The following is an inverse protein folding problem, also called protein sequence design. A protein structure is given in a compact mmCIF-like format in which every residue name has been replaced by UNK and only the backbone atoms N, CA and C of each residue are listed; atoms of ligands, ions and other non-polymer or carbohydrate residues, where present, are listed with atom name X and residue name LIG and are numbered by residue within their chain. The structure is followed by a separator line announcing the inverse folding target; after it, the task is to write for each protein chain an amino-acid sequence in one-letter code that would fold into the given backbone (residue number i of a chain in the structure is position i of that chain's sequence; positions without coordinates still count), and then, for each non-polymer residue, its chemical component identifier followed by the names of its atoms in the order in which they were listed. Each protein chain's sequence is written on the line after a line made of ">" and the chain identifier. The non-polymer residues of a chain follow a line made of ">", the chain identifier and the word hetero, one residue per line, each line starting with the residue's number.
data_IF_746703910611
#
_entry.id   IF_746703910611
#
_cell.length_a   1.000
_cell.length_b   1.000
_cell.length_c   1.000
_cell.angle_alpha   90.00
_cell.angle_beta   90.00
_cell.angle_gamma   90.00
#
_symmetry.space_group_name_H-M   'P 1'
#
loop_
_entity.id
_entity.type
_entity.pdbx_description
1 polymer ?
#
# COMPACT_ATOMS: atom_id res chain seq x y z
N UNK A 1 -82.53 55.07 32.98
CA UNK A 1 -81.94 54.09 32.35
C UNK A 1 -80.94 54.07 31.94
N UNK A 2 -80.33 55.29 31.71
CA UNK A 2 -78.60 55.51 31.35
C UNK A 2 -77.81 55.47 32.27
N UNK A 3 -77.48 54.96 33.51
CA UNK A 3 -76.76 54.74 34.67
C UNK A 3 -76.44 53.48 34.44
N UNK A 4 -77.27 52.49 34.19
CA UNK A 4 -77.32 50.85 34.41
C UNK A 4 -76.56 50.55 33.00
N UNK A 5 -76.50 51.04 32.18
CA UNK A 5 -75.47 50.34 31.04
C UNK A 5 -74.13 50.82 31.03
N UNK A 6 -73.87 51.65 32.03
CA UNK A 6 -72.44 52.32 32.08
C UNK A 6 -71.56 51.14 33.16
N UNK A 7 -71.98 50.71 34.15
CA UNK A 7 -71.78 49.79 34.51
C UNK A 7 -71.23 48.39 34.14
N UNK A 8 -72.38 47.94 33.42
CA UNK A 8 -72.53 46.62 32.71
C UNK A 8 -71.52 46.69 31.81
N UNK A 9 -71.36 47.50 30.82
CA UNK A 9 -70.05 47.94 29.91
C UNK A 9 -68.97 48.17 30.62
N UNK A 10 -68.89 48.63 31.68
CA UNK A 10 -67.47 48.59 32.83
C UNK A 10 -67.02 47.02 32.90
N UNK A 11 -67.68 46.18 33.89
CA UNK A 11 -67.65 44.74 33.87
C UNK A 11 -67.03 44.09 32.99
N UNK A 12 -67.67 44.20 31.85
CA UNK A 12 -67.65 42.91 30.45
C UNK A 12 -65.86 43.87 29.53
N UNK A 13 -65.52 44.95 30.78
CA UNK A 13 -63.78 45.34 29.88
C UNK A 13 -62.69 44.70 31.25
N UNK A 14 -63.32 44.37 32.23
CA UNK A 14 -62.29 43.62 33.28
C UNK A 14 -62.25 42.37 33.14
N UNK A 15 -62.82 41.52 32.61
CA UNK A 15 -63.07 40.07 32.36
C UNK A 15 -62.02 39.65 30.71
N UNK A 16 -62.36 40.71 30.07
CA UNK A 16 -61.38 40.66 28.50
C UNK A 16 -59.69 40.52 28.73
N UNK A 17 -59.22 40.68 30.10
CA UNK A 17 -58.23 41.31 29.90
C UNK A 17 -57.56 40.05 30.72
N UNK A 18 -58.12 38.68 31.36
CA UNK A 18 -57.49 37.38 31.82
C UNK A 18 -57.21 36.78 30.52
N UNK A 19 -56.82 37.06 29.75
CA UNK A 19 -56.52 36.42 28.23
C UNK A 19 -54.84 35.55 29.39
N UNK A 20 -55.13 34.48 29.12
CA UNK A 20 -53.69 33.75 30.30
C UNK A 20 -52.99 33.19 28.87
N UNK A 21 -51.86 34.02 29.37
CA UNK A 21 -50.81 34.44 28.13
C UNK A 21 -49.97 33.32 29.06
N UNK A 22 -50.08 32.08 28.58
CA UNK A 22 -49.25 30.41 28.93
C UNK A 22 -48.06 30.88 27.83
N UNK A 23 -46.87 31.44 28.46
CA UNK A 23 -45.98 31.39 27.93
C UNK A 23 -45.20 29.97 27.87
N UNK A 24 -45.70 28.96 26.70
CA UNK A 24 -44.99 28.04 26.68
C UNK A 24 -43.19 28.34 26.02
N UNK A 25 -42.74 27.83 27.05
CA UNK A 25 -41.08 27.82 26.93
C UNK A 25 -40.85 27.26 25.77
N UNK A 26 -40.15 27.42 24.75
CA UNK A 26 -39.81 26.66 24.07
C UNK A 26 -38.77 25.70 23.62
N UNK A 27 -39.29 24.15 23.47
CA UNK A 27 -38.85 23.15 24.02
C UNK A 27 -37.23 23.21 23.76
N UNK A 28 -36.41 22.60 25.01
CA UNK A 28 -34.70 22.86 24.49
C UNK A 28 -34.26 22.01 23.79
N UNK A 29 -33.32 23.15 22.87
CA UNK A 29 -33.00 21.97 21.49
C UNK A 29 -31.91 21.35 22.35
N UNK A 30 -32.04 19.74 21.30
CA UNK A 30 -31.35 18.68 21.28
C UNK A 30 -29.91 19.36 21.93
N UNK A 31 -29.45 18.79 23.13
CA UNK A 31 -27.68 18.92 23.50
C UNK A 31 -26.71 17.86 23.01
N UNK A 32 -27.67 17.13 22.83
CA UNK A 32 -26.95 15.79 22.13
C UNK A 32 -26.47 15.25 20.48
N UNK A 33 -25.85 16.63 20.36
CA UNK A 33 -25.55 16.81 18.37
C UNK A 33 -23.81 16.92 18.48
N UNK A 34 -23.08 16.71 17.22
CA UNK A 34 -22.13 16.71 16.67
C UNK A 34 -22.35 17.84 15.80
N UNK A 35 -21.78 19.04 15.52
CA UNK A 35 -22.15 20.69 15.43
C UNK A 35 -20.69 20.83 14.32
N UNK A 36 -19.65 20.50 14.44
CA UNK A 36 -18.63 20.17 13.56
C UNK A 36 -17.78 19.43 13.27
N UNK A 37 -17.80 18.62 11.98
CA UNK A 37 -17.06 17.70 11.96
C UNK A 37 -15.95 18.10 11.30
N UNK A 38 -14.15 17.46 11.18
CA UNK A 38 -13.43 18.41 10.34
C UNK A 38 -12.58 16.89 10.35
N UNK A 39 -11.75 17.21 9.33
CA UNK A 39 -10.64 16.37 8.69
C UNK A 39 -8.79 17.27 8.88
N UNK A 40 -8.24 17.16 9.99
CA UNK A 40 -7.42 17.97 10.06
C UNK A 40 -5.68 18.06 9.59
N UNK A 41 -5.74 16.44 9.23
CA UNK A 41 -4.41 15.75 8.81
C UNK A 41 -3.96 16.31 7.90
N UNK A 42 -4.48 17.28 7.08
CA UNK A 42 -3.94 17.81 5.31
C UNK A 42 -2.65 19.23 5.66
N UNK A 43 -1.90 19.34 4.53
CA UNK A 43 -1.11 20.02 4.67
C UNK A 43 -1.53 21.81 4.12
N UNK A 44 -0.46 22.56 4.74
CA UNK A 44 -0.95 23.93 4.54
C UNK A 44 -1.88 24.53 5.66
N UNK A 45 -2.68 23.89 6.41
CA UNK A 45 -3.79 23.98 7.39
C UNK A 45 -5.13 23.93 6.93
N UNK A 46 -5.06 23.11 5.64
CA UNK A 46 -6.22 22.40 5.23
C UNK A 46 -6.98 21.88 5.81
N UNK A 47 -8.52 21.79 5.66
CA UNK A 47 -9.20 20.99 6.15
C UNK A 47 -10.01 20.41 5.38
N UNK A 48 -10.91 19.18 5.66
CA UNK A 48 -11.82 18.89 5.11
C UNK A 48 -13.18 18.78 5.80
N UNK A 49 -14.58 19.42 5.60
CA UNK A 49 -15.38 19.16 6.66
C UNK A 49 -16.28 18.21 5.66
N UNK A 50 -16.40 17.69 7.51
CA UNK A 50 -18.17 16.58 7.24
C UNK A 50 -19.32 16.95 7.31
N UNK A 51 -20.61 16.44 6.43
CA UNK A 51 -21.52 16.78 6.38
C UNK A 51 -21.82 16.07 7.32
N UNK A 52 -22.98 16.58 8.39
CA UNK A 52 -23.04 16.31 9.40
C UNK A 52 -25.03 16.12 9.64
N UNK A 53 -25.25 15.60 9.39
CA UNK A 53 -26.97 14.86 9.52
C UNK A 53 -27.04 14.57 10.53
N UNK A 54 -27.98 15.33 11.38
CA UNK A 54 -28.44 15.56 12.89
C UNK A 54 -29.65 14.49 12.54
N UNK A 55 -30.85 14.49 11.72
CA UNK A 55 -31.80 13.51 11.70
C UNK A 55 -31.44 12.01 11.18
N UNK A 56 -30.62 11.76 10.87
CA UNK A 56 -30.46 10.39 10.20
C UNK A 56 -29.08 9.74 11.48
N UNK A 57 -28.44 10.83 11.94
CA UNK A 57 -27.27 10.73 12.83
C UNK A 57 -25.76 10.04 11.85
N UNK A 58 -25.62 10.64 11.27
CA UNK A 58 -24.55 10.75 9.99
C UNK A 58 -23.52 11.67 10.02
N UNK A 59 -22.56 11.32 9.74
CA UNK A 59 -21.09 12.19 9.41
C UNK A 59 -20.77 12.09 8.12
N UNK A 60 -20.62 12.27 7.09
CA UNK A 60 -20.40 12.00 5.77
C UNK A 60 -19.35 12.77 5.16
N UNK A 61 -17.95 12.27 5.22
CA UNK A 61 -16.69 13.10 4.89
C UNK A 61 -16.38 12.40 3.17
N UNK A 62 -15.96 13.60 2.46
CA UNK A 62 -15.62 13.71 1.04
C UNK A 62 -14.43 13.90 1.09
N UNK A 63 -13.91 12.74 0.71
CA UNK A 63 -12.02 12.85 0.67
C UNK A 63 -11.46 12.91 -0.42
N UNK A 64 -10.92 14.21 -0.80
CA UNK A 64 -10.25 14.06 -2.83
C UNK A 64 -9.48 13.30 -2.84
N UNK A 65 -9.01 12.77 -3.66
CA UNK A 65 -8.65 12.17 -4.37
C UNK A 65 -6.68 12.86 -4.78
N UNK A 66 -6.64 13.86 -4.35
CA UNK A 66 -5.43 14.74 -5.02
C UNK A 66 -4.59 14.55 -3.36
N UNK A 67 -5.56 14.58 -1.80
CA UNK A 67 -4.80 14.31 -0.92
C UNK A 67 -4.08 13.02 -0.62
N UNK A 68 -4.84 11.98 -1.32
CA UNK A 68 -4.36 10.83 -1.25
C UNK A 68 -4.60 9.96 0.67
N UNK A 69 -4.98 10.31 1.11
CA UNK A 69 -5.54 9.74 2.32
C UNK A 69 -5.55 8.41 2.42
N UNK A 70 -4.76 8.07 3.17
CA UNK A 70 -4.96 6.43 3.86
C UNK A 70 -5.72 5.93 5.16
N UNK A 71 -5.33 7.32 6.18
CA UNK A 71 -6.15 7.44 7.26
C UNK A 71 -6.39 8.94 7.67
N UNK A 72 -7.47 9.17 8.52
CA UNK A 72 -7.85 10.56 8.49
C UNK A 72 -7.93 11.02 10.23
N UNK A 73 -7.40 11.93 10.29
CA UNK A 73 -8.09 12.72 11.92
C UNK A 73 -8.39 13.54 11.99
N UNK A 74 -9.51 12.94 13.00
CA UNK A 74 -11.27 13.94 13.01
C UNK A 74 -10.78 14.69 13.96
N UNK A 75 -11.50 16.38 14.37
CA UNK A 75 -11.61 17.74 14.90
C UNK A 75 -13.32 17.23 14.96
N UNK A 76 -13.72 17.19 16.22
CA UNK A 76 -15.00 16.58 16.48
C UNK A 76 -15.61 17.78 17.39
N UNK A 77 -16.17 19.10 17.24
CA UNK A 77 -17.00 19.55 17.82
C UNK A 77 -18.66 18.87 18.35
N UNK A 78 -19.30 19.29 19.68
CA UNK A 78 -20.53 19.38 19.96
C UNK A 78 -21.12 20.03 20.77
N UNK A 79 -22.52 20.16 21.13
CA UNK A 79 -23.27 20.87 20.97
C UNK A 79 -22.80 21.60 22.79
N UNK A 80 -23.05 22.90 23.02
CA UNK A 80 -22.66 23.03 24.35
C UNK A 80 -22.96 22.38 25.53
N UNK A 81 -21.78 22.41 26.35
CA UNK A 81 -22.01 21.01 27.64
C UNK A 81 -22.37 19.62 27.23
N UNK A 82 -22.12 19.29 26.43
CA UNK A 82 -21.77 17.68 25.61
C UNK A 82 -20.94 17.80 25.49
N UNK A 83 -20.54 16.33 25.90
CA UNK A 83 -19.46 15.83 25.38
C UNK A 83 -19.30 14.49 24.60
N UNK A 84 -18.09 13.92 23.87
CA UNK A 84 -17.99 12.69 23.36
C UNK A 84 -17.50 11.30 24.27
N UNK A 85 -18.24 10.48 23.83
CA UNK A 85 -17.84 9.36 25.10
C UNK A 85 -16.79 8.77 24.06
N UNK A 86 -15.28 8.86 25.04
CA UNK A 86 -14.09 7.78 24.50
C UNK A 86 -13.21 9.10 24.07
N UNK A 87 -11.84 9.13 23.32
CA UNK A 87 -11.28 9.60 22.89
C UNK A 87 -11.05 9.62 21.09
N UNK A 88 -10.94 10.48 20.77
CA UNK A 88 -10.73 10.59 19.32
C UNK A 88 -9.48 10.30 18.52
N UNK A 89 -9.91 8.69 17.77
CA UNK A 89 -8.49 8.17 17.39
C UNK A 89 -8.42 8.71 16.10
N UNK A 90 -7.26 8.30 15.17
CA UNK A 90 -7.11 8.36 14.00
C UNK A 90 -7.97 7.24 12.98
N UNK A 91 -8.56 7.39 11.69
CA UNK A 91 -9.88 6.54 11.56
C UNK A 91 -8.65 6.22 9.91
N UNK A 92 -9.09 4.43 9.84
CA UNK A 92 -8.43 4.25 8.00
C UNK A 92 -9.30 4.90 7.41
N UNK A 93 -8.91 5.22 6.18
CA UNK A 93 -10.22 5.96 5.27
C UNK A 93 -11.05 4.36 4.91
N UNK A 94 -10.27 3.26 4.92
CA UNK A 94 -11.40 2.08 4.80
C UNK A 94 -12.05 1.72 5.82
N UNK A 95 -12.11 2.04 6.79
CA UNK A 95 -12.94 2.12 8.14
C UNK A 95 -14.56 2.01 7.84
N UNK A 96 -15.43 0.97 7.94
CA UNK A 96 -17.18 1.28 7.36
C UNK A 96 -17.75 1.30 8.88
N UNK A 97 -17.03 1.34 9.83
CA UNK A 97 -18.16 1.03 11.20
C UNK A 97 -17.60 1.87 12.31
N UNK A 98 -17.02 2.83 11.84
CA UNK A 98 -16.30 4.13 12.73
C UNK A 98 -17.91 4.63 13.30
N UNK A 99 -17.96 4.78 14.23
CA UNK A 99 -19.04 5.57 15.24
C UNK A 99 -18.57 6.76 16.16
N UNK A 100 -18.76 7.53 16.42
CA UNK A 100 -19.51 8.48 17.53
C UNK A 100 -20.39 9.07 18.44
N UNK A 101 -20.22 8.75 19.90
CA UNK A 101 -21.30 9.25 20.77
C UNK A 101 -21.16 10.15 21.58
N UNK A 102 -22.35 11.38 21.08
CA UNK A 102 -22.79 12.53 22.06
C UNK A 102 -22.94 12.06 23.74
N UNK A 103 -22.45 12.76 24.50
CA UNK A 103 -23.37 12.32 25.76
C UNK A 103 -23.78 13.88 26.44
N UNK A 104 -25.24 14.47 25.92
CA UNK A 104 -25.21 15.57 26.57
C UNK A 104 -25.23 16.21 28.11
N UNK A 105 -25.11 17.02 28.35
CA UNK A 105 -25.21 17.58 29.57
C UNK A 105 -26.70 17.13 30.89
N UNK A 106 -27.87 16.91 30.28
CA UNK A 106 -28.61 15.97 30.77
C UNK A 106 -28.49 14.09 30.63
N UNK A 107 -27.13 13.99 30.30
CA UNK A 107 -26.87 12.23 29.88
C UNK A 107 -27.52 11.66 29.52
N UNK A 108 -28.41 12.34 28.24
CA UNK A 108 -28.84 11.45 27.27
C UNK A 108 -27.92 11.40 25.71
N UNK A 109 -28.00 10.33 25.15
CA UNK A 109 -26.82 9.76 24.40
C UNK A 109 -27.27 10.16 23.06
N UNK A 110 -26.46 10.17 21.74
CA UNK A 110 -27.05 10.21 20.58
C UNK A 110 -25.27 9.44 20.21
N UNK A 111 -25.70 8.33 18.93
CA UNK A 111 -24.44 7.71 18.21
C UNK A 111 -24.58 8.22 16.56
N UNK A 112 -23.56 8.48 16.06
CA UNK A 112 -23.60 9.14 14.86
C UNK A 112 -22.35 7.56 14.27
N UNK A 113 -22.94 7.57 12.91
CA UNK A 113 -21.88 6.86 11.91
C UNK A 113 -21.24 7.46 11.29
N UNK A 114 -19.74 7.39 11.12
CA UNK A 114 -19.37 8.28 10.29
C UNK A 114 -19.04 7.16 8.55
N UNK A 115 -19.16 7.66 7.39
CA UNK A 115 -19.25 7.71 6.40
C UNK A 115 -17.84 8.30 5.53
N UNK A 116 -16.96 7.30 5.27
CA UNK A 116 -15.68 7.76 4.36
C UNK A 116 -16.06 8.09 2.74
N UNK A 117 -16.47 9.01 1.96
CA UNK A 117 -16.66 8.68 0.57
C UNK A 117 -15.41 8.95 -0.23
N UNK A 118 -14.58 8.20 -0.48
CA UNK A 118 -13.40 8.94 -1.38
C UNK A 118 -13.36 9.17 -3.05
N UNK A 119 -13.11 10.38 -3.12
CA UNK A 119 -13.67 10.90 -4.33
C UNK A 119 -12.00 9.81 -5.32
N UNK A 120 -12.64 9.55 -6.62
CA UNK A 120 -11.60 9.31 -7.47
C UNK A 120 -11.21 10.36 -8.46
N UNK A 121 -10.06 10.13 -9.16
CA UNK A 121 -9.77 11.02 -10.22
C UNK A 121 -10.82 10.68 -11.72
N UNK A 122 -10.90 12.03 -12.51
CA UNK A 122 -12.39 11.76 -13.32
C UNK A 122 -12.32 10.46 -14.37
N UNK A 123 -10.95 10.29 -14.40
CA UNK A 123 -10.33 9.13 -15.44
C UNK A 123 -9.03 8.73 -15.47
N UNK A 124 -8.95 7.58 -15.45
CA UNK A 124 -7.55 6.73 -15.32
C UNK A 124 -6.92 6.16 -16.82
N UNK A 125 -5.94 6.55 -17.27
CA UNK A 125 -5.08 6.22 -18.19
C UNK A 125 -3.56 5.96 -18.02
N UNK A 126 -3.47 5.08 -18.54
CA UNK A 126 -1.59 4.44 -18.16
C UNK A 126 -1.06 3.66 -19.42
N UNK A 127 0.45 4.38 -19.07
CA UNK A 127 1.12 3.64 -20.15
C UNK A 127 2.47 3.26 -19.96
N UNK A 128 3.53 2.29 -20.71
CA UNK A 128 4.81 2.32 -20.15
C UNK A 128 5.62 3.19 -20.86
N UNK A 129 6.27 3.82 -19.71
CA UNK A 129 7.55 4.63 -19.88
C UNK A 129 8.24 4.62 -21.62
N UNK A 130 8.34 3.35 -22.05
CA UNK A 130 9.19 3.03 -23.00
C UNK A 130 8.30 1.63 -22.92
N UNK A 131 7.55 1.40 -24.89
CA UNK A 131 7.24 0.34 -25.31
C UNK A 131 8.38 -0.79 -26.14
N UNK A 132 9.49 -0.40 -26.14
CA UNK A 132 10.52 -0.94 -26.52
C UNK A 132 10.86 -2.44 -26.28
N UNK A 133 10.80 -2.97 -27.19
CA UNK A 133 10.55 -4.92 -26.76
C UNK A 133 12.01 -4.89 -25.77
N UNK A 134 12.79 -4.29 -25.68
CA UNK A 134 14.26 -4.41 -24.74
C UNK A 134 13.48 -4.09 -23.28
N UNK A 135 12.96 -2.98 -23.34
CA UNK A 135 12.14 -2.52 -21.75
C UNK A 135 11.34 -3.81 -21.41
N UNK A 136 10.41 -4.24 -22.52
CA UNK A 136 8.86 -4.79 -21.87
C UNK A 136 9.85 -6.18 -22.10
N UNK A 137 10.73 -6.71 -22.08
CA UNK A 137 11.38 -8.07 -21.64
C UNK A 137 12.49 -7.93 -20.74
N UNK A 138 11.47 -8.56 -19.51
CA UNK A 138 12.42 -8.69 -18.15
C UNK A 138 12.49 -10.26 -18.09
N UNK A 139 13.19 -10.12 -17.05
CA UNK A 139 13.53 -12.13 -16.28
C UNK A 139 12.71 -11.33 -15.08
N UNK A 140 12.33 -12.18 -13.76
CA UNK A 140 11.65 -12.56 -12.59
C UNK A 140 12.80 -11.98 -11.68
N UNK A 141 12.70 -11.17 -10.49
CA UNK A 141 13.96 -10.39 -10.03
C UNK A 141 14.35 -9.03 -10.53
N UNK A 142 14.14 -8.68 -11.71
CA UNK A 142 14.20 -7.54 -12.36
C UNK A 142 13.34 -6.20 -12.02
N UNK A 143 13.53 -5.02 -11.65
CA UNK A 143 12.75 -3.89 -11.84
C UNK A 143 11.91 -3.98 -12.84
N UNK A 144 10.60 -3.25 -12.81
CA UNK A 144 9.72 -3.45 -13.81
C UNK A 144 9.96 -1.83 -14.31
N UNK A 145 9.70 -1.73 -15.89
CA UNK A 145 9.62 -0.61 -16.41
C UNK A 145 8.66 0.41 -15.61
N UNK A 146 9.01 1.48 -15.68
CA UNK A 146 8.00 2.43 -15.29
C UNK A 146 6.45 2.66 -16.40
N UNK A 147 5.92 3.02 -15.22
CA UNK A 147 4.44 3.36 -15.45
C UNK A 147 4.06 5.21 -15.72
N UNK A 148 3.90 5.62 -17.03
CA UNK A 148 3.43 6.93 -16.83
C UNK A 148 1.76 6.71 -17.39
N UNK A 149 1.30 8.32 -16.47
CA UNK A 149 -0.09 7.68 -15.95
C UNK A 149 -0.59 9.29 -15.09
N UNK A 150 -1.77 9.09 -15.66
CA UNK A 150 -3.08 10.62 -14.83
C UNK A 150 -3.26 10.44 -13.79
N UNK A 151 -2.17 9.94 -12.52
CA UNK A 151 -2.41 9.39 -11.06
C UNK A 151 -3.04 10.04 -10.48
N UNK A 152 -2.31 11.26 -10.33
CA UNK A 152 -3.08 12.78 -9.90
C UNK A 152 -2.91 12.82 -8.61
N UNK A 153 -1.94 12.31 -7.71
CA UNK A 153 -1.32 12.29 -6.87
C UNK A 153 -0.02 11.49 -6.82
N UNK A 154 0.76 11.50 -5.30
CA UNK A 154 2.47 11.34 -4.89
C UNK A 154 2.33 10.35 -4.06
N UNK A 155 1.01 9.76 -3.89
CA UNK A 155 1.28 8.20 -3.00
C UNK A 155 0.95 6.99 -3.54
N UNK A 156 2.29 6.28 -2.99
CA UNK A 156 2.23 4.76 -3.93
C UNK A 156 1.64 3.48 -3.56
N UNK A 157 1.38 4.00 -2.05
CA UNK A 157 0.14 2.70 -1.41
C UNK A 157 -1.28 2.78 -2.31
N UNK A 158 -1.72 3.96 -2.46
CA UNK A 158 -2.89 4.05 -3.50
C UNK A 158 -2.76 3.76 -4.75
N UNK A 159 -1.39 3.01 -5.40
CA UNK A 159 -1.32 2.38 -6.67
C UNK A 159 -1.61 0.71 -6.35
N UNK A 160 -1.33 0.08 -7.62
CA UNK A 160 -1.32 -1.19 -7.93
C UNK A 160 -0.86 -1.64 -9.15
N UNK A 161 -0.05 -2.93 -9.22
CA UNK A 161 -0.15 -3.69 -10.29
C UNK A 161 -0.43 -5.20 -10.70
N UNK A 162 -0.85 -5.77 -11.26
CA UNK A 162 -1.11 -7.04 -11.29
C UNK A 162 -0.76 -7.36 -12.97
N UNK A 163 0.18 -8.90 -12.88
CA UNK A 163 0.27 -9.07 -14.02
C UNK A 163 -0.51 -10.16 -14.15
N UNK A 164 -1.32 -10.55 -15.45
CA UNK A 164 -1.73 -11.73 -15.52
C UNK A 164 -1.28 -12.55 -17.06
N UNK A 165 -1.32 -13.37 -16.38
CA UNK A 165 -0.13 -14.62 -17.98
C UNK A 165 -1.20 -14.71 -18.82
N UNK A 166 -1.26 -14.47 -19.86
CA UNK A 166 -2.04 -14.49 -21.31
C UNK A 166 -2.12 -16.08 -21.54
N UNK A 167 -1.78 -16.85 -20.84
CA UNK A 167 -2.13 -18.17 -21.18
C UNK A 167 -2.53 -19.01 -20.58
N UNK A 168 -2.55 -18.63 -19.48
CA UNK A 168 -2.72 -19.36 -17.89
C UNK A 168 -4.15 -18.76 -17.21
N UNK A 169 -4.26 -17.37 -17.61
CA UNK A 169 -5.07 -16.29 -16.62
C UNK A 169 -4.30 -16.15 -15.53
N UNK A 170 -2.92 -17.04 -14.75
CA UNK A 170 -3.21 -16.75 -13.27
C UNK A 170 -2.21 -15.02 -13.04
N UNK A 171 -2.77 -14.84 -11.92
CA UNK A 171 -2.79 -13.33 -11.73
C UNK A 171 -1.70 -13.22 -10.42
N UNK A 172 -0.59 -12.21 -10.88
CA UNK A 172 0.16 -12.29 -10.15
C UNK A 172 0.25 -10.74 -9.47
N UNK A 173 0.16 -10.68 -7.96
CA UNK A 173 0.06 -9.34 -7.48
C UNK A 173 1.74 -8.67 -7.82
N UNK A 174 2.02 -7.66 -8.05
CA UNK A 174 3.36 -6.81 -8.18
C UNK A 174 3.74 -6.24 -6.32
N UNK A 175 4.96 -6.34 -6.09
CA UNK A 175 4.79 -5.39 -4.77
C UNK A 175 4.63 -4.06 -4.88
N UNK A 176 4.81 -2.93 -3.97
CA UNK A 176 4.08 -1.64 -4.71
C UNK A 176 5.32 -1.12 -4.59
N UNK A 177 5.81 -0.10 -6.07
CA UNK A 177 6.42 0.61 -6.16
C UNK A 177 7.06 1.73 -5.23
N UNK A 178 8.13 1.96 -5.16
CA UNK A 178 8.23 3.08 -4.12
C UNK A 178 8.37 4.28 -4.71
N UNK A 179 8.13 4.81 -5.56
CA UNK A 179 8.16 6.25 -5.92
C UNK A 179 7.22 6.32 -7.15
N UNK A 180 6.36 7.87 -7.11
CA UNK A 180 5.33 8.09 -7.81
C UNK A 180 5.24 9.88 -7.53
N UNK A 181 5.86 9.84 -8.42
CA UNK A 181 6.66 11.34 -8.54
C UNK A 181 5.30 12.51 -10.31
N UNK A 182 5.51 13.51 -10.15
CA UNK A 182 5.07 14.08 -10.94
C UNK A 182 5.91 14.44 -12.21
N UNK A 183 6.15 14.70 -13.35
CA UNK A 183 7.35 14.29 -14.59
C UNK A 183 6.59 16.05 -15.06
N UNK A 184 7.53 16.23 -15.86
CA UNK A 184 7.72 17.79 -16.45
C UNK A 184 6.81 17.99 -17.31
N UNK A 185 5.36 17.08 -17.74
CA UNK A 185 4.44 17.05 -19.02
C UNK A 185 2.93 17.22 -17.92
N UNK A 186 2.79 16.81 -17.15
CA UNK A 186 1.58 16.71 -15.93
C UNK A 186 1.17 15.62 -16.21
N UNK A 187 2.12 14.57 -16.16
CA UNK A 187 1.65 12.92 -16.09
C UNK A 187 2.56 12.75 -14.46
N UNK A 188 2.03 11.68 -14.20
CA UNK A 188 3.03 11.35 -12.82
C UNK A 188 4.06 9.69 -13.50
N UNK A 189 4.72 9.55 -12.78
CA UNK A 189 5.51 8.78 -13.32
C UNK A 189 6.12 7.44 -11.87
N UNK A 190 5.49 6.15 -12.47
CA UNK A 190 5.36 5.39 -11.06
C UNK A 190 6.35 4.39 -10.87
N UNK A 191 7.55 4.16 -10.59
CA UNK A 191 8.73 3.09 -10.83
C UNK A 191 9.03 2.48 -9.18
N UNK A 192 10.23 1.97 -10.04
CA UNK A 192 10.95 1.34 -8.54
C UNK A 192 12.38 2.31 -9.06
N UNK A 193 12.45 3.08 -7.76
CA UNK A 193 13.48 4.16 -7.65
C UNK A 193 14.60 3.41 -6.69
N UNK A 194 16.19 3.53 -7.54
CA UNK A 194 17.14 2.85 -6.61
C UNK A 194 17.28 1.00 -7.21
N UNK A 195 17.82 0.31 -6.21
CA UNK A 195 18.31 -1.01 -6.77
C UNK A 195 17.19 -1.55 -5.49
N UNK A 196 16.76 -1.66 -5.09
CA UNK A 196 15.30 -1.79 -3.84
C UNK A 196 15.25 -3.48 -4.83
N UNK A 197 15.66 -4.68 -3.73
CA UNK A 197 15.13 -6.01 -4.32
C UNK A 197 13.53 -5.96 -3.40
N UNK A 198 12.69 -5.31 -2.91
CA UNK A 198 11.79 -5.59 -2.34
C UNK A 198 10.30 -4.89 -3.72
N UNK A 199 11.01 -4.21 -4.14
CA UNK A 199 9.85 -3.49 -5.62
C UNK A 199 10.26 -4.67 -6.88
N UNK A 200 10.88 -5.75 -7.09
CA UNK A 200 11.23 -6.07 -8.56
C UNK A 200 9.77 -6.90 -8.46
N UNK A 201 10.08 -7.32 -9.81
CA UNK A 201 9.24 -8.43 -10.25
C UNK A 201 9.00 -9.64 -9.66
N UNK A 202 8.53 -10.37 -8.76
CA UNK A 202 8.36 -11.57 -8.18
C UNK A 202 9.65 -12.41 -8.62
N UNK A 203 10.40 -13.42 -7.64
CA UNK A 203 11.02 -13.77 -8.30
C UNK A 203 10.74 -15.36 -8.72
N UNK A 204 9.07 -15.67 -7.94
CA UNK A 204 8.60 -16.65 -8.15
C UNK A 204 7.66 -16.70 -10.04
N UNK A 205 7.55 -15.49 -9.93
CA UNK A 205 7.11 -15.51 -11.78
C UNK A 205 7.56 -16.06 -12.45
N UNK A 206 6.32 -16.70 -13.42
CA UNK A 206 6.85 -17.54 -14.55
C UNK A 206 6.99 -16.76 -15.72
N UNK A 207 7.79 -17.55 -16.73
CA UNK A 207 8.03 -17.14 -17.79
C UNK A 207 6.52 -17.09 -18.59
N UNK A 208 6.30 -16.11 -19.35
CA UNK A 208 5.36 -16.21 -19.85
C UNK A 208 5.21 -14.65 -20.40
N UNK A 209 3.90 -14.61 -21.44
CA UNK A 209 3.44 -12.75 -21.30
C UNK A 209 2.29 -12.51 -20.60
N UNK A 210 2.54 -11.23 -20.24
CA UNK A 210 1.66 -10.94 -19.49
C UNK A 210 0.80 -9.50 -19.52
N UNK A 211 -0.78 -9.47 -19.39
CA UNK A 211 -0.82 -8.42 -19.44
C UNK A 211 -0.72 -7.55 -18.54
N UNK A 212 -0.81 -6.36 -18.69
CA UNK A 212 -0.79 -5.53 -16.83
C UNK A 212 -1.72 -4.73 -16.81
N UNK A 213 -2.30 -4.94 -15.62
CA UNK A 213 -3.49 -4.23 -15.05
C UNK A 213 -2.86 -2.82 -13.81
N UNK A 214 -3.05 -2.08 -13.79
CA UNK A 214 -2.66 -0.52 -12.99
C UNK A 214 -3.27 -0.08 -12.34
N UNK A 215 -3.66 -0.10 -11.10
CA UNK A 215 -4.71 0.25 -9.96
C UNK A 215 -4.09 1.50 -10.08
N UNK A 216 -5.35 2.89 -9.59
CA UNK A 216 -5.20 3.83 -8.99
C UNK A 216 -6.32 4.39 -8.33
N UNK A 217 -6.42 4.11 -7.16
CA UNK A 217 -7.62 4.13 -6.25
C UNK A 217 -8.49 3.38 -6.86
N UNK A 218 -9.56 3.50 -7.25
CA UNK A 218 -10.83 2.62 -7.57
C UNK A 218 -9.97 2.45 -9.13
N UNK A 219 -9.80 2.89 -9.51
CA UNK A 219 -9.57 2.89 -11.04
C UNK A 219 -8.46 1.50 -11.63
N UNK A 220 -8.86 0.79 -12.30
CA UNK A 220 -8.04 -0.28 -13.42
C UNK A 220 -7.87 -0.10 -14.83
N UNK A 221 -6.96 0.43 -15.05
CA UNK A 221 -6.12 0.27 -16.14
C UNK A 221 -6.08 -0.96 -17.20
N UNK A 222 -6.19 -1.10 -17.83
CA UNK A 222 -5.13 -2.07 -18.66
C UNK A 222 -4.12 -1.58 -19.87
N UNK A 223 -2.85 -1.79 -19.54
CA UNK A 223 -1.94 -1.47 -20.29
C UNK A 223 -2.08 -2.27 -21.73
N UNK A 224 -1.77 -0.97 -22.71
CA UNK A 224 -1.99 -1.88 -24.28
C UNK A 224 -0.85 -2.84 -24.93
N UNK A 225 0.49 -2.92 -24.15
CA UNK A 225 1.66 -3.21 -24.53
C UNK A 225 1.98 -3.92 -23.32
N UNK A 226 1.79 -5.91 -23.95
CA UNK A 226 2.14 -6.43 -22.76
C UNK A 226 4.03 -6.73 -22.32
N UNK A 227 3.81 -7.02 -21.21
CA UNK A 227 5.20 -7.53 -20.81
C UNK A 227 5.59 -8.83 -20.82
N UNK A 228 6.75 -9.13 -21.32
CA UNK A 228 7.49 -10.70 -21.62
C UNK A 228 8.31 -11.22 -20.08
N UNK A 229 7.94 -11.83 -19.59
CA UNK A 229 9.13 -12.49 -18.68
C UNK A 229 9.51 -13.16 -18.73
N UNK A 230 10.98 -13.67 -19.32
CA UNK A 230 11.50 -14.51 -19.60
C UNK A 230 12.76 -15.19 -18.33
N UNK A 231 12.74 -16.66 -18.15
CA UNK A 231 14.05 -17.17 -17.76
C UNK A 231 15.52 -16.46 -18.53
N UNK A 232 16.31 -16.29 -17.30
CA UNK A 232 17.82 -15.68 -18.22
C UNK A 232 18.74 -17.16 -17.30
N UNK A 233 19.95 -17.06 -18.23
CA UNK A 233 20.80 -17.92 -17.29
C UNK A 233 20.87 -17.56 -15.81
N UNK A 234 20.84 -18.79 -15.04
CA UNK A 234 21.05 -18.82 -13.43
C UNK A 234 22.36 -18.83 -13.51
N UNK A 235 22.60 -17.32 -12.61
CA UNK A 235 23.72 -16.81 -11.90
C UNK A 235 24.12 -16.69 -10.68
N UNK A 236 24.48 -17.79 -10.14
CA UNK A 236 25.42 -17.22 -8.51
C UNK A 236 26.13 -16.06 -8.55
N UNK A 237 25.55 -15.24 -7.74
CA UNK A 237 26.40 -14.51 -7.06
C UNK A 237 27.66 -14.76 -6.14
N UNK A 238 28.82 -14.97 -6.73
CA UNK A 238 30.22 -15.33 -6.23
C UNK A 238 30.90 -13.82 -6.33
N UNK A 239 31.23 -13.30 -4.93
CA UNK A 239 31.99 -12.21 -5.05
C UNK A 239 34.08 -12.58 -5.42
N UNK A 240 34.12 -11.86 -6.39
CA UNK A 240 35.31 -11.65 -6.75
C UNK A 240 36.51 -11.95 -5.83
N UNK A 241 36.37 -10.90 -4.98
CA UNK A 241 37.32 -10.26 -3.94
C UNK A 241 37.52 -11.39 -2.75
N UNK A 242 36.25 -12.64 -3.08
CA UNK A 242 37.04 -13.83 -1.96
C UNK A 242 35.71 -14.16 -1.43
N UNK A 243 35.49 -15.51 -0.76
CA UNK A 243 34.22 -15.59 0.23
C UNK A 243 34.77 -16.59 1.25
N UNK A 244 34.50 -16.43 2.38
CA UNK A 244 35.22 -16.55 3.68
C UNK A 244 34.11 -18.08 3.86
N UNK A 245 34.19 -19.25 4.17
CA UNK A 245 33.61 -20.14 4.26
C UNK A 245 34.75 -20.83 5.71
N UNK A 246 33.10 -21.85 6.68
CA UNK A 246 33.95 -22.73 7.42
C UNK A 246 33.69 -24.15 7.30
N UNK A 247 34.33 -25.11 7.37
CA UNK A 247 34.34 -26.64 7.02
C UNK A 247 33.07 -27.33 7.23
N UNK A 248 32.50 -26.80 8.48
CA UNK A 248 30.81 -27.48 8.69
C UNK A 248 30.05 -26.69 8.84
N UNK A 249 29.98 -25.44 7.95
CA UNK A 249 28.57 -24.65 7.77
C UNK A 249 28.62 -24.53 6.26
N UNK A 250 26.89 -24.19 6.51
CA UNK A 250 26.08 -24.36 5.02
C UNK A 250 26.74 -23.26 4.42
N UNK A 251 26.88 -23.08 3.52
CA UNK A 251 27.00 -21.71 2.53
C UNK A 251 25.90 -21.43 1.63
N UNK A 252 25.41 -20.41 1.89
CA UNK A 252 24.55 -19.41 1.54
C UNK A 252 24.67 -18.77 0.47
N UNK A 253 23.94 -18.73 -0.32
CA UNK A 253 24.41 -18.22 -2.07
C UNK A 253 23.30 -17.52 -2.99
N UNK A 254 23.16 -15.94 -2.82
CA UNK A 254 21.90 -15.46 -3.76
C UNK A 254 22.55 -15.38 -5.38
N UNK A 255 20.84 -15.28 -6.06
CA UNK A 255 21.57 -14.65 -7.42
C UNK A 255 21.85 -13.88 -7.65
N UNK A 256 22.58 -13.27 -8.81
CA UNK A 256 22.93 -12.29 -9.39
C UNK A 256 21.52 -11.00 -9.44
N UNK A 257 21.97 -10.28 -9.83
CA UNK A 257 21.10 -9.19 -10.11
C UNK A 257 20.04 -9.74 -11.64
N UNK A 258 18.74 -9.59 -11.43
CA UNK A 258 18.18 -10.04 -12.76
C UNK A 258 18.39 -11.79 -13.00
N UNK A 259 18.69 -12.30 -12.04
CA UNK A 259 18.66 -13.73 -12.44
C UNK A 259 17.83 -14.44 -11.49
N UNK A 260 17.86 -15.65 -11.30
CA UNK A 260 17.15 -16.58 -10.14
C UNK A 260 17.48 -17.98 -10.58
N UNK A 261 17.39 -18.89 -9.38
CA UNK A 261 17.92 -19.92 -9.77
C UNK A 261 16.32 -20.91 -10.45
N UNK A 262 17.10 -21.83 -11.22
CA UNK A 262 16.30 -22.85 -11.56
C UNK A 262 16.94 -23.81 -11.72
N UNK A 263 16.15 -25.27 -10.84
CA UNK A 263 16.35 -26.37 -10.77
C UNK A 263 17.98 -26.81 -10.92
N UNK A 264 19.21 -26.37 -9.95
CA UNK A 264 20.47 -26.72 -9.91
C UNK A 264 20.30 -28.13 -9.63
N UNK A 265 21.58 -28.71 -10.48
CA UNK A 265 21.65 -30.06 -10.88
C UNK A 265 23.27 -30.55 -9.77
N UNK A 266 24.11 -29.99 -9.56
CA UNK A 266 25.26 -30.09 -9.13
C UNK A 266 25.83 -28.24 -9.36
N UNK A 267 27.05 -28.75 -8.08
CA UNK A 267 27.99 -27.49 -7.92
C UNK A 267 29.35 -28.13 -7.36
N UNK A 268 29.78 -27.67 -7.86
CA UNK A 268 31.61 -28.00 -7.40
C UNK A 268 32.80 -27.24 -7.33
N UNK A 269 33.92 -27.14 -6.59
CA UNK A 269 35.15 -26.24 -6.54
C UNK A 269 36.11 -26.87 -6.84
N UNK A 270 36.80 -26.55 -8.05
CA UNK A 270 38.46 -26.80 -8.67
C UNK A 270 39.09 -26.33 -7.70
N UNK A 271 39.92 -27.08 -7.23
CA UNK A 271 41.45 -26.27 -6.51
C UNK A 271 42.54 -27.03 -6.52
N UNK A 272 43.27 -26.65 -7.34
CA UNK A 272 44.67 -26.90 -7.70
C UNK A 272 44.57 -28.43 -8.36
N UNK A 273 43.91 -28.39 -9.76
CA UNK A 273 43.19 -29.23 -10.29
C UNK A 273 42.60 -30.33 -10.27
N UNK A 274 41.93 -30.48 -8.31
CA UNK A 274 41.14 -31.41 -8.13
C UNK A 274 40.16 -31.01 -8.22
N UNK A 275 38.96 -31.54 -8.12
CA UNK A 275 37.29 -31.14 -8.05
C UNK A 275 36.95 -31.81 -6.66
N UNK A 276 36.44 -30.94 -6.36
CA UNK A 276 35.11 -31.21 -5.07
C UNK A 276 34.24 -31.06 -4.92
N UNK A 277 33.00 -31.79 -4.85
CA UNK A 277 31.46 -31.63 -5.33
C UNK A 277 31.15 -30.94 -3.87
N UNK A 278 30.23 -29.95 -4.13
CA UNK A 278 29.59 -29.53 -3.43
C UNK A 278 27.83 -30.48 -3.39
N UNK A 279 27.00 -30.41 -2.14
CA UNK A 279 25.84 -30.82 -2.08
C UNK A 279 24.97 -29.78 -2.39
N UNK A 280 24.00 -30.01 -3.11
CA UNK A 280 23.43 -28.91 -2.90
C UNK A 280 22.26 -29.57 -1.60
N UNK A 281 21.78 -28.94 -0.72
CA UNK A 281 20.71 -28.96 0.93
C UNK A 281 19.60 -28.52 0.44
N UNK A 282 19.91 -27.43 -0.30
CA UNK A 282 18.45 -26.86 -0.36
C UNK A 282 18.59 -25.94 -1.72
N UNK A 283 17.19 -25.22 -2.41
CA UNK A 283 16.87 -24.54 -3.06
C UNK A 283 15.83 -23.57 -3.33
N UNK A 284 15.92 -22.16 -2.99
CA UNK A 284 14.80 -21.55 -4.04
C UNK A 284 14.86 -20.92 -5.03
N UNK A 285 14.31 -19.67 -5.53
CA UNK A 285 14.82 -18.96 -6.78
C UNK A 285 15.95 -17.85 -6.34
N UNK A 286 15.65 -17.51 -4.96
CA UNK A 286 16.85 -16.58 -4.69
C UNK A 286 17.51 -17.24 -3.67
N UNK A 287 17.73 -17.87 -3.15
CA UNK A 287 18.92 -18.72 -2.51
C UNK A 287 18.94 -20.32 -2.75
N UNK A 288 20.53 -20.59 -2.62
CA UNK A 288 20.92 -21.84 -3.05
C UNK A 288 21.85 -22.25 -1.50
N UNK A 289 21.29 -22.93 -0.67
CA UNK A 289 22.26 -23.40 0.31
C UNK A 289 22.99 -24.42 -0.33
N UNK A 290 24.62 -24.69 -0.22
CA UNK A 290 25.44 -25.82 -0.40
C UNK A 290 26.19 -26.22 1.07
N UNK A 291 26.76 -27.40 1.00
CA UNK A 291 26.89 -27.53 2.29
C UNK A 291 29.05 -28.33 1.48
N UNK A 292 29.83 -27.81 2.14
CA UNK A 292 31.20 -28.43 2.10
C UNK A 292 31.49 -29.81 2.33
N UNK A 293 32.42 -30.42 1.43
CA UNK A 293 32.89 -31.96 1.43
C UNK A 293 33.76 -32.03 2.30
N UNK A 294 33.76 -33.13 3.38
CA UNK A 294 34.34 -33.02 4.72
C UNK A 294 36.12 -33.18 4.31
N UNK A 295 36.42 -33.88 3.09
CA UNK A 295 37.71 -33.63 2.70
C UNK A 295 38.48 -32.32 1.75
N UNK A 296 37.69 -31.41 2.03
CA UNK A 296 37.77 -29.76 1.54
C UNK A 296 39.08 -29.33 1.81
N UNK A 297 40.12 -28.95 1.79
CA UNK A 297 41.44 -28.95 2.15
C UNK A 297 40.83 -26.89 2.46
N UNK A 298 41.30 -26.78 4.24
CA UNK A 298 41.90 -25.46 5.17
C UNK A 298 42.49 -25.02 4.55
N UNK A 299 42.84 -23.55 4.50
CA UNK A 299 43.41 -22.51 3.52
C UNK A 299 42.71 -21.29 2.54
N UNK A 300 43.78 -20.61 2.13
CA UNK A 300 43.46 -19.60 1.12
C UNK A 300 43.89 -20.07 -0.22
N UNK A 301 42.52 -20.41 -1.47
CA UNK A 301 43.33 -20.96 -2.85
C UNK A 301 42.50 -19.63 -3.54
N UNK A 302 43.28 -18.94 -3.99
CA UNK A 302 43.71 -17.71 -4.87
C UNK A 302 43.17 -18.61 -6.72
N UNK A 303 42.38 -17.61 -6.83
CA UNK A 303 41.87 -18.53 -8.53
C UNK A 303 41.38 -19.75 -8.85
N UNK A 304 40.23 -19.91 -7.47
CA UNK A 304 39.26 -20.99 -7.92
C UNK A 304 37.98 -20.84 -8.52
N UNK A 305 37.81 -21.66 -9.65
CA UNK A 305 36.64 -22.05 -10.04
C UNK A 305 35.56 -22.69 -8.85
N UNK A 306 34.58 -22.18 -9.12
CA UNK A 306 33.28 -22.48 -8.80
C UNK A 306 32.61 -22.58 -9.62
N UNK A 307 31.73 -23.87 -9.93
CA UNK A 307 31.38 -24.60 -10.82
C UNK A 307 29.71 -24.75 -10.38
N UNK A 308 28.78 -24.59 -11.60
CA UNK A 308 27.20 -24.65 -11.19
C UNK A 308 26.63 -25.12 -12.28
N UNK A 309 25.99 -25.95 -12.27
CA UNK A 309 25.11 -26.64 -13.59
C UNK A 309 23.73 -26.84 -13.13
N UNK A 310 23.10 -26.15 -14.14
CA UNK A 310 21.48 -26.00 -13.80
C UNK A 310 20.79 -26.63 -15.48
N UNK A 311 19.80 -27.27 -14.85
CA UNK A 311 18.66 -28.05 -16.19
C UNK A 311 18.29 -27.28 -17.11
N UNK A 312 18.98 -27.44 -18.17
CA UNK A 312 18.72 -27.14 -19.39
C UNK A 312 19.21 -25.66 -19.69
N UNK A 313 20.58 -25.31 -18.95
CA UNK A 313 21.55 -24.35 -19.27
C UNK A 313 22.77 -24.53 -19.52
N UNK A 314 23.65 -23.36 -19.99
CA UNK A 314 25.11 -23.69 -19.66
C UNK A 314 26.01 -23.51 -18.09
N UNK A 315 26.29 -24.49 -17.69
CA UNK A 315 27.50 -24.11 -17.03
C UNK A 315 28.02 -22.98 -15.93
N UNK A 316 27.79 -22.28 -15.17
CA UNK A 316 28.04 -21.10 -14.70
C UNK A 316 29.50 -21.27 -14.13
N UNK A 317 30.48 -20.39 -14.70
CA UNK A 317 31.95 -20.55 -14.12
C UNK A 317 31.96 -19.50 -13.35
N UNK A 318 32.47 -19.52 -12.29
CA UNK A 318 32.74 -18.39 -11.29
C UNK A 318 33.54 -18.35 -10.22
N UNK A 319 35.26 -17.21 -11.15
CA UNK A 319 36.18 -17.23 -10.77
C UNK A 319 36.25 -16.26 -9.49
N UNK A 320 37.04 -16.87 -8.67
CA UNK A 320 37.19 -16.41 -7.06
C UNK A 320 37.98 -16.71 -5.72
N UNK A 321 38.48 -15.90 -4.82
CA UNK A 321 39.49 -16.55 -3.64
C UNK A 321 38.72 -17.34 -2.84
N UNK A 322 39.25 -18.48 -2.73
CA UNK A 322 38.22 -19.49 -1.37
C UNK A 322 39.12 -19.66 -0.05
N UNK A 323 38.39 -18.84 0.74
CA UNK A 323 39.19 -18.79 2.07
C UNK A 323 38.90 -19.76 3.30
N UNK A 324 39.04 -21.58 3.24
CA UNK A 324 38.40 -22.34 4.06
C UNK A 324 38.94 -22.08 5.36
N UNK A 325 38.45 -22.21 6.51
CA UNK A 325 38.77 -22.12 7.71
C UNK A 325 38.01 -23.78 8.63
N UNK A 326 39.08 -23.73 9.27
CA UNK A 326 38.58 -25.17 10.82
C UNK A 326 37.89 -24.82 11.34
N UNK A 327 37.36 -25.30 11.87
CA UNK A 327 36.78 -25.62 12.98
C UNK A 327 37.54 -24.92 13.84
#
# INVERSE_FOLDING_TARGET
>A
MKRLYTYIILLSSVIAHSSCTKTEDLAPLPQDKITVFKVANLPDDNVIYGAVDNQKNTVTVYIPYYYSLVVIDPEIEVSNGAKLEGEILPVLVAEEEQTYTVIAANGGKRTYKLIIESQNTPSFEAAWVSTSTFSLRKAPFTSLVGILGNFGHTNTAATGITLINQETGERLAMPVLNSLKPDNQGFYVLINEGNIDAHRIPADAKAGVYDVEVRNLNHVYKLKEPLNIRYVQPNPHIPLAGVQLSKNADWKIGPALGTVFLDPKSAKVTINGKDYPLTIKSHSRTELILTLPTDLPVGTFPNVNVAFEFEGWNAANKPTTLMVSGT
#
